data_IF_928615101126
#
_entry.id   IF_928615101126
#
_cell.length_a   1.000
_cell.length_b   1.000
_cell.length_c   1.000
_cell.angle_alpha   90.00
_cell.angle_beta   90.00
_cell.angle_gamma   90.00
#
_symmetry.space_group_name_H-M   'P 1'
#
loop_
_entity.id
_entity.type
_entity.pdbx_description
1 polymer ?
#
# COMPACT_ATOMS: atom_id res chain seq x y z
N UNK A 1 9.96 -12.58 22.43
CA UNK A 1 9.48 -13.55 21.70
C UNK A 1 9.51 -13.77 20.40
N UNK A 2 9.48 -14.85 20.02
CA UNK A 2 9.94 -15.10 18.67
C UNK A 2 8.32 -14.22 18.03
N UNK A 3 9.06 -13.65 16.80
CA UNK A 3 7.38 -13.56 15.76
C UNK A 3 6.94 -14.77 15.21
N UNK A 4 6.11 -15.68 14.84
CA UNK A 4 5.72 -16.40 13.84
C UNK A 4 5.15 -15.70 12.62
N UNK A 5 4.77 -17.01 11.37
CA UNK A 5 4.84 -16.44 10.13
C UNK A 5 2.80 -16.71 10.01
N UNK A 6 2.01 -17.01 10.72
CA UNK A 6 0.72 -16.71 11.12
C UNK A 6 0.84 -15.05 11.69
N UNK A 7 1.66 -15.02 12.63
CA UNK A 7 1.15 -13.40 13.43
C UNK A 7 1.81 -12.61 11.81
N UNK A 8 2.68 -13.20 11.05
CA UNK A 8 2.58 -11.80 10.19
C UNK A 8 1.58 -12.29 8.96
N UNK A 9 1.60 -12.71 8.71
CA UNK A 9 0.00 -12.97 7.62
C UNK A 9 -0.72 -12.45 8.33
N UNK A 10 -1.13 -12.52 9.75
CA UNK A 10 -2.38 -11.55 10.38
C UNK A 10 -1.94 -10.56 10.44
N UNK A 11 -1.14 -10.04 10.52
CA UNK A 11 -0.33 -8.64 10.62
C UNK A 11 -1.24 -8.25 9.06
N UNK A 12 -0.85 -8.53 7.96
CA UNK A 12 -0.84 -8.34 6.41
C UNK A 12 -2.09 -8.28 6.27
N UNK A 13 -2.81 -9.16 6.55
CA UNK A 13 -4.30 -8.93 6.46
C UNK A 13 -5.38 -8.06 6.97
N UNK A 14 -5.10 -7.94 8.52
CA UNK A 14 -5.33 -6.09 9.26
C UNK A 14 -4.74 -4.63 8.44
N UNK A 15 -4.11 -5.26 7.59
CA UNK A 15 -3.41 -4.34 6.84
C UNK A 15 -4.38 -4.23 5.59
N UNK A 16 -4.11 -4.75 5.06
CA UNK A 16 -5.65 -5.21 3.90
C UNK A 16 -6.70 -4.52 4.11
N UNK A 17 -7.33 -5.27 5.20
CA UNK A 17 -8.67 -4.87 6.17
C UNK A 17 -8.66 -3.30 6.06
N UNK A 18 -7.37 -2.74 6.63
CA UNK A 18 -7.60 -1.48 6.95
C UNK A 18 -7.94 -0.82 5.28
N UNK A 19 -7.44 -1.06 4.72
CA UNK A 19 -7.11 -0.38 3.38
C UNK A 19 -8.65 -0.31 2.36
N UNK A 20 -9.11 -1.38 2.55
CA UNK A 20 -10.67 -1.99 2.38
C UNK A 20 -11.33 -0.93 3.14
N UNK A 21 -11.51 -0.70 4.15
CA UNK A 21 -12.53 -0.18 5.26
C UNK A 21 -12.31 1.28 5.50
N UNK A 22 -11.25 1.87 4.85
CA UNK A 22 -10.58 2.93 4.65
C UNK A 22 -10.68 3.62 6.20
N UNK A 23 -9.77 2.64 7.28
CA UNK A 23 -9.25 2.85 8.47
C UNK A 23 -8.18 3.46 8.37
N UNK A 24 -7.71 4.80 8.32
CA UNK A 24 -7.03 5.83 8.56
C UNK A 24 -6.16 5.06 9.51
N UNK A 25 -6.73 5.06 10.36
CA UNK A 25 -5.69 5.21 11.69
C UNK A 25 -5.05 3.68 12.38
N UNK A 26 -5.82 2.84 11.45
CA UNK A 26 -5.17 1.39 11.54
C UNK A 26 -3.37 1.87 10.60
N UNK A 27 -3.91 2.39 9.25
CA UNK A 27 -3.02 2.45 8.52
C UNK A 27 -1.81 3.40 8.66
N UNK A 28 -2.50 4.51 9.08
CA UNK A 28 -1.26 5.45 9.57
C UNK A 28 -0.34 4.56 11.23
N UNK A 29 -1.28 3.96 11.92
CA UNK A 29 -0.49 3.25 12.99
C UNK A 29 0.83 2.15 12.22
N UNK A 30 0.42 1.50 11.25
CA UNK A 30 1.30 0.66 10.50
C UNK A 30 2.53 1.26 9.67
N UNK A 31 2.03 2.07 9.23
CA UNK A 31 2.73 2.52 8.10
C UNK A 31 3.85 3.79 8.65
N UNK A 32 3.20 5.07 9.39
CA UNK A 32 4.00 6.19 9.47
C UNK A 32 5.20 6.15 10.23
N UNK A 33 5.63 5.19 11.17
CA UNK A 33 6.72 4.92 11.59
C UNK A 33 7.84 4.54 10.70
N UNK A 34 7.57 4.05 9.42
CA UNK A 34 8.28 3.76 8.64
C UNK A 34 9.00 4.58 7.63
N UNK A 35 8.73 5.52 7.71
CA UNK A 35 8.93 6.94 7.03
C UNK A 35 10.51 7.19 7.08
N UNK A 36 10.82 7.32 8.32
CA UNK A 36 12.02 7.34 8.71
C UNK A 36 13.13 6.66 7.90
N UNK A 37 12.39 5.60 7.21
CA UNK A 37 13.74 4.38 6.49
C UNK A 37 13.67 5.23 4.63
N UNK A 38 12.93 6.23 4.52
CA UNK A 38 12.12 6.42 3.29
C UNK A 38 10.98 6.10 2.55
N UNK A 39 10.20 5.48 3.35
CA UNK A 39 8.87 4.16 2.99
C UNK A 39 8.03 5.69 2.08
N UNK A 40 7.47 5.44 0.65
CA UNK A 40 6.86 6.06 0.33
C UNK A 40 5.68 5.37 -0.18
N UNK A 41 4.48 5.39 0.13
CA UNK A 41 3.42 4.36 -0.11
C UNK A 41 2.81 4.64 -1.76
N UNK A 42 2.85 5.70 -1.81
CA UNK A 42 2.71 6.13 -3.10
C UNK A 42 3.76 6.84 -3.93
N UNK A 43 4.09 6.20 -5.44
CA UNK A 43 4.97 6.59 -5.79
C UNK A 43 4.68 7.86 -7.15
N UNK A 44 4.18 9.01 -6.60
CA UNK A 44 3.87 10.19 -7.18
C UNK A 44 5.18 11.25 -6.50
N UNK A 45 6.05 11.37 -7.03
CA UNK A 45 7.43 12.73 -6.39
C UNK A 45 6.16 13.90 -5.78
N UNK A 46 5.33 14.38 -6.05
CA UNK A 46 4.43 15.48 -5.89
C UNK A 46 3.96 15.18 -4.14
N UNK A 47 3.44 13.87 -4.58
CA UNK A 47 2.99 13.27 -3.12
C UNK A 47 3.66 12.64 -1.75
N UNK A 48 5.26 13.33 -1.92
CA UNK A 48 5.98 12.63 -1.03
C UNK A 48 5.58 13.09 0.50
N UNK A 49 5.06 11.94 1.08
CA UNK A 49 4.46 12.89 2.60
C UNK A 49 5.99 12.40 3.37
N UNK A 50 5.36 14.21 3.92
CA UNK A 50 6.87 14.38 5.66
C UNK A 50 6.12 14.17 6.59
N UNK A 51 6.95 13.15 7.18
CA UNK A 51 6.71 12.59 8.99
C UNK A 51 5.46 12.42 8.42
N UNK A 52 4.66 12.38 10.10
CA UNK A 52 3.09 11.29 10.19
C UNK A 52 1.63 12.34 9.89
N UNK A 53 2.15 13.69 9.84
CA UNK A 53 1.17 14.56 9.91
C UNK A 53 1.02 14.65 8.50
N UNK A 54 1.95 14.67 7.57
CA UNK A 54 1.87 14.69 6.14
C UNK A 54 1.67 13.85 5.74
N UNK A 55 1.53 12.16 6.18
CA UNK A 55 1.25 11.24 5.51
C UNK A 55 -0.34 10.85 6.08
N UNK A 56 -1.00 11.42 7.38
CA UNK A 56 -2.43 11.77 7.33
C UNK A 56 -3.20 12.68 6.74
N UNK A 57 -2.68 12.99 6.45
CA UNK A 57 -3.37 14.16 4.75
C UNK A 57 -3.26 13.81 3.89
N UNK A 58 -2.40 13.13 3.64
CA UNK A 58 -2.36 12.42 2.32
C UNK A 58 -3.11 11.23 2.13
N UNK A 59 -3.68 10.66 3.45
CA UNK A 59 -4.43 9.25 3.39
C UNK A 59 -6.01 9.96 3.26
N UNK A 60 -6.31 11.17 4.02
CA UNK A 60 -7.29 11.58 4.09
C UNK A 60 -7.55 12.20 2.73
N UNK A 61 -6.93 12.97 1.92
CA UNK A 61 -7.25 12.89 0.64
C UNK A 61 -7.25 12.23 -0.59
N UNK A 62 -6.60 11.13 -0.36
CA UNK A 62 -6.71 9.77 -1.59
C UNK A 62 -7.92 9.22 -1.24
N UNK A 63 -8.54 8.95 -0.17
CA UNK A 63 -10.19 9.10 0.43
C UNK A 63 -11.23 9.47 0.03
N UNK A 64 -10.73 10.88 -0.29
CA UNK A 64 -11.93 11.68 0.16
C UNK A 64 -12.15 12.14 -1.48
N UNK A 65 -10.72 11.82 -2.53
CA UNK A 65 -10.73 11.99 -4.08
C UNK A 65 -11.24 10.52 -4.64
N UNK A 66 -11.94 10.05 -4.11
CA UNK A 66 -12.46 8.06 -4.43
C UNK A 66 -13.57 8.20 -4.23
N UNK A 67 -14.45 7.75 -5.12
CA UNK A 67 -16.46 7.54 -5.05
C UNK A 67 -15.77 5.62 -4.38
N UNK A 68 -15.31 5.49 -4.38
CA UNK A 68 -15.14 3.86 -3.91
C UNK A 68 -13.83 3.52 -4.05
N UNK A 69 -13.02 2.61 -2.99
CA UNK A 69 -11.52 1.92 -2.94
C UNK A 69 -12.53 0.85 -2.00
N UNK A 70 -11.84 -0.40 -3.02
CA UNK A 70 -11.58 -1.55 -1.92
C UNK A 70 -10.27 -2.37 -2.63
N UNK A 71 -10.30 -3.09 -1.36
CA UNK A 71 -8.42 -4.13 -1.60
C UNK A 71 -8.77 -5.31 -1.03
N UNK A 72 -8.43 -6.18 -1.46
CA UNK A 72 -9.00 -7.71 -1.22
C UNK A 72 -7.90 -8.29 -1.38
N UNK A 73 -7.48 -9.68 -0.79
CA UNK A 73 -6.26 -10.25 -0.81
C UNK A 73 -6.65 -11.51 -1.54
N UNK A 74 -5.59 -12.15 -2.86
CA UNK A 74 -5.51 -12.91 -3.43
C UNK A 74 -4.49 -14.10 -2.99
N UNK A 75 -3.24 -13.39 -3.09
CA UNK A 75 -2.35 -14.96 -2.22
C UNK A 75 -1.44 -14.12 -1.44
N UNK A 76 -1.30 -14.94 -0.49
CA UNK A 76 0.26 -14.61 0.74
C UNK A 76 0.74 -15.32 1.08
N UNK A 77 2.34 -15.26 1.00
CA UNK A 77 3.29 -16.25 1.37
C UNK A 77 4.12 -15.46 2.44
N UNK A 78 4.73 -15.77 3.83
CA UNK A 78 5.01 -15.59 4.62
C UNK A 78 6.74 -16.23 4.85
N UNK A 79 6.96 -15.65 5.69
CA UNK A 79 8.78 -16.04 6.07
C UNK A 79 8.87 -14.82 7.28
N UNK A 80 9.71 -15.50 8.11
CA UNK A 80 10.45 -15.03 9.33
C UNK A 80 11.96 -15.37 9.57
N UNK A 81 12.59 -14.11 9.52
CA UNK A 81 13.92 -13.97 9.55
C UNK A 81 14.52 -12.89 10.76
N UNK A 82 14.80 -13.85 11.96
CA UNK A 82 14.76 -12.92 13.58
C UNK A 82 13.38 -12.27 13.66
N UNK A 83 13.71 -11.21 14.28
CA UNK A 83 12.97 -10.72 14.65
C UNK A 83 11.77 -9.94 13.39
N UNK A 84 12.13 -10.11 12.21
CA UNK A 84 11.46 -9.32 11.28
C UNK A 84 10.35 -10.59 10.08
N UNK A 85 9.71 -10.23 10.21
CA UNK A 85 8.40 -10.89 9.11
C UNK A 85 9.10 -10.00 7.88
N UNK A 86 8.54 -11.33 6.48
CA UNK A 86 8.82 -10.94 5.35
C UNK A 86 7.50 -11.92 4.83
N UNK A 87 6.37 -10.91 4.03
CA UNK A 87 5.18 -11.27 3.40
C UNK A 87 5.64 -10.74 2.00
N UNK A 88 5.01 -11.77 1.10
CA UNK A 88 4.92 -11.26 -0.54
C UNK A 88 3.73 -11.95 -1.30
N UNK A 89 3.27 -11.65 -2.03
CA UNK A 89 1.48 -11.87 -2.71
C UNK A 89 1.34 -10.64 -3.33
N UNK A 90 -0.34 -11.16 -3.49
CA UNK A 90 -0.73 -10.35 -4.84
C UNK A 90 -2.18 -9.90 -4.03
N UNK A 91 -2.98 -8.48 -4.40
CA UNK A 91 -3.91 -8.42 -4.13
C UNK A 91 -4.46 -7.40 -5.16
N UNK A 92 -6.07 -7.69 -5.05
CA UNK A 92 -6.44 -6.49 -6.28
C UNK A 92 -7.53 -5.18 -5.58
N UNK A 93 -6.94 -4.42 -6.18
CA UNK A 93 -7.89 -2.97 -6.00
C UNK A 93 -9.07 -2.63 -7.09
N UNK A 94 -9.92 -2.48 -6.53
CA UNK A 94 -11.08 -1.96 -7.39
C UNK A 94 -11.54 -0.84 -6.67
N UNK A 95 -11.45 0.32 -8.17
CA UNK A 95 -11.51 1.73 -7.26
C UNK A 95 -11.99 2.73 -8.36
N UNK A 96 -12.82 3.71 -8.14
CA UNK A 96 -13.07 4.87 -8.78
C UNK A 96 -12.63 6.11 -8.54
N UNK A 97 -11.88 7.26 -8.66
CA UNK A 97 -11.68 8.46 -8.94
C UNK A 97 -13.09 9.30 -8.73
N UNK A 98 -13.32 10.05 -8.23
CA UNK A 98 -14.50 11.04 -8.66
C UNK A 98 -14.14 11.60 -9.76
N UNK A 99 -15.38 11.50 -10.91
CA UNK A 99 -15.18 11.93 -12.18
C UNK A 99 -14.32 10.91 -13.48
N UNK A 100 -14.18 9.79 -12.97
CA UNK A 100 -13.37 9.35 -13.46
C UNK A 100 -14.12 7.82 -14.18
N UNK A 101 -13.71 7.19 -15.09
CA UNK A 101 -14.17 5.54 -14.79
C UNK A 101 -13.74 4.48 -13.99
N UNK A 102 -14.55 3.60 -13.41
CA UNK A 102 -14.40 2.47 -12.35
C UNK A 102 -13.17 1.95 -13.22
N UNK A 103 -12.06 1.60 -12.26
CA UNK A 103 -10.81 0.69 -12.58
C UNK A 103 -10.33 -0.30 -11.74
N UNK A 104 -9.59 -1.09 -12.64
CA UNK A 104 -8.94 -2.34 -10.96
C UNK A 104 -7.77 -2.67 -11.20
N UNK A 105 -6.84 -3.18 -10.41
CA UNK A 105 -5.64 -3.32 -10.36
C UNK A 105 -5.38 -4.69 -9.83
N UNK A 106 -4.76 -5.38 -10.53
CA UNK A 106 -3.60 -6.49 -9.99
C UNK A 106 -2.31 -5.60 -9.08
N UNK A 107 -2.00 -5.80 -8.24
CA UNK A 107 -0.66 -5.25 -7.45
C UNK A 107 0.19 -6.88 -6.59
N UNK A 108 1.20 -6.94 -7.38
CA UNK A 108 2.05 -7.88 -6.70
C UNK A 108 3.28 -6.76 -5.41
N UNK A 109 2.93 -7.46 -4.84
CA UNK A 109 3.73 -6.89 -3.45
C UNK A 109 4.88 -7.63 -2.47
N UNK A 110 5.81 -7.07 -1.95
CA UNK A 110 6.64 -7.43 -0.99
C UNK A 110 6.62 -6.02 0.53
N UNK A 111 5.98 -7.26 1.87
CA UNK A 111 6.59 -6.34 2.59
C UNK A 111 7.27 -6.77 3.58
N UNK A 112 8.23 -5.66 4.51
CA UNK A 112 8.88 -6.25 5.31
C UNK A 112 8.45 -5.50 6.44
N UNK A 113 8.32 -6.20 7.81
CA UNK A 113 7.47 -6.07 8.84
C UNK A 113 8.27 -6.46 10.32
N UNK A 114 7.93 -5.30 11.32
CA UNK A 114 8.41 -5.55 12.56
C UNK A 114 7.13 -5.43 13.43
N UNK A 115 7.70 -6.04 14.57
CA UNK A 115 6.80 -6.26 15.75
C UNK A 115 7.20 -5.36 16.99
N UNK A 116 7.05 -4.04 17.24
CA UNK A 116 7.44 -2.80 18.18
C UNK A 116 6.37 -3.05 19.25
N UNK A 117 6.60 -2.40 20.54
CA UNK A 117 5.99 -1.74 21.81
C UNK A 117 4.79 -1.34 20.94
N UNK A 118 4.09 -0.53 20.27
CA UNK A 118 3.00 -0.20 19.56
C UNK A 118 2.85 -1.18 18.61
N UNK A 119 2.58 -2.32 18.35
CA UNK A 119 2.36 -3.06 17.35
C UNK A 119 3.02 -3.31 16.52
N UNK A 120 2.61 -3.60 14.68
CA UNK A 120 2.96 -4.14 14.07
C UNK A 120 2.97 -2.83 13.08
N UNK A 121 4.61 -3.12 12.39
CA UNK A 121 5.12 -1.79 11.52
C UNK A 121 5.61 -2.36 9.90
N UNK A 122 5.00 -1.85 9.32
CA UNK A 122 5.95 -2.06 7.87
C UNK A 122 6.80 -1.04 7.62
N UNK A 123 7.95 -1.67 7.49
CA UNK A 123 9.26 -1.18 7.44
C UNK A 123 9.78 -1.24 5.73
N UNK A 124 9.37 -2.34 5.11
CA UNK A 124 9.61 -2.22 3.57
C UNK A 124 8.17 -2.18 2.73
N UNK A 125 7.50 -1.51 1.48
CA UNK A 125 6.87 -1.68 1.05
C UNK A 125 6.68 -1.38 -0.45
N UNK A 126 7.22 -2.97 -1.13
CA UNK A 126 7.19 -2.81 -2.46
C UNK A 126 6.39 -3.32 -3.42
N UNK A 127 6.02 -2.57 -4.21
CA UNK A 127 4.33 -3.08 -4.96
C UNK A 127 4.77 -2.84 -6.66
N UNK A 128 3.94 -3.71 -7.34
CA UNK A 128 4.01 -3.54 -8.71
C UNK A 128 3.11 -4.15 -9.42
N UNK A 129 2.60 -3.30 -10.27
CA UNK A 129 1.12 -2.87 -10.63
C UNK A 129 1.26 -3.78 -11.95
N UNK A 130 0.10 -4.76 -11.77
CA UNK A 130 -0.23 -5.76 -13.06
C UNK A 130 -1.20 -5.47 -13.78
N UNK A 131 -1.03 -5.57 -15.53
CA UNK A 131 -2.48 -5.99 -16.17
C UNK A 131 -3.25 -6.34 -15.90
N UNK A 132 -4.74 -6.27 -15.41
CA UNK A 132 -5.69 -6.89 -15.35
C UNK A 132 -6.70 -7.06 -16.04
N UNK A 133 -6.88 -8.95 -16.36
CA UNK A 133 -7.59 -8.82 -17.98
C UNK A 133 -6.59 -9.54 -18.81
N UNK A 134 -6.38 -9.92 -19.93
CA UNK A 134 -6.11 -10.27 -21.45
C UNK A 134 -5.67 -9.25 -22.09
N UNK A 135 -6.07 -8.29 -22.06
CA UNK A 135 -5.73 -7.03 -22.92
C UNK A 135 -4.35 -6.32 -22.50
N UNK A 136 -3.37 -7.01 -21.69
CA UNK A 136 -2.17 -6.27 -20.65
C UNK A 136 -2.40 -4.44 -20.60
N UNK A 137 -3.70 -4.34 -20.31
CA UNK A 137 -3.94 -2.69 -19.84
C UNK A 137 -3.35 -2.15 -18.67
N UNK A 138 -2.94 -1.05 -18.20
CA UNK A 138 -3.16 -0.82 -16.77
C UNK A 138 -3.59 -0.24 -16.56
N UNK A 139 -4.37 0.26 -15.54
CA UNK A 139 -4.92 1.23 -14.98
C UNK A 139 -4.44 2.85 -15.65
N UNK A 140 -5.34 3.66 -15.96
CA UNK A 140 -5.03 4.73 -16.51
C UNK A 140 -4.25 5.90 -15.05
N UNK A 141 -5.28 5.75 -14.29
CA UNK A 141 -4.58 6.57 -12.65
C UNK A 141 -3.41 6.12 -11.90
N UNK A 142 -2.66 4.10 -12.40
CA UNK A 142 -1.82 4.49 -11.69
C UNK A 142 -0.54 4.37 -12.81
N UNK A 143 -0.61 4.94 -14.39
CA UNK A 143 0.27 4.88 -15.47
C UNK A 143 1.48 6.05 -14.65
N UNK A 144 2.36 5.67 -14.83
CA UNK A 144 3.07 6.56 -13.86
C UNK A 144 3.03 7.71 -15.47
N UNK A 145 2.79 8.79 -15.22
CA UNK A 145 2.91 10.15 -16.41
C UNK A 145 4.72 10.26 -16.36
N UNK A 146 4.93 10.19 -17.23
CA UNK A 146 6.41 10.48 -17.25
C UNK A 146 6.40 12.00 -17.47
N UNK A 147 7.07 12.76 -16.63
CA UNK A 147 7.32 14.08 -16.11
C UNK A 147 7.56 14.73 -18.12
N UNK A 148 6.38 15.71 -18.39
CA UNK A 148 6.64 16.15 -19.82
C UNK A 148 8.21 16.73 -19.99
N UNK A 149 8.87 16.22 -20.92
CA UNK A 149 10.13 17.09 -20.73
C UNK A 149 10.66 18.47 -20.78
N UNK A 150 11.44 18.53 -19.82
CA UNK A 150 12.04 20.03 -19.77
C UNK A 150 11.78 20.89 -20.91
N UNK A 151 11.28 21.83 -20.60
CA UNK A 151 11.23 22.77 -22.00
C UNK A 151 12.94 23.48 -21.74
N UNK A 152 12.94 23.11 -23.05
CA UNK A 152 14.56 23.82 -24.07
C UNK A 152 14.45 25.08 -23.74
#
# INVERSE_FOLDING_TARGET
>A
MSITKEEVAEAVRAWCRAWDTHDVSTILAMEAQASGFGFRPFARRDQAAVGERGYLQMLERFFSEMEYFHLRLEDLQTAVIGEVGCAWGRHVEEFQEKGRPPERARVRFTKVLTKGTHGWQVLLYHRDIQPFGDDGRYPRSLTIVSPAPAAT
#
